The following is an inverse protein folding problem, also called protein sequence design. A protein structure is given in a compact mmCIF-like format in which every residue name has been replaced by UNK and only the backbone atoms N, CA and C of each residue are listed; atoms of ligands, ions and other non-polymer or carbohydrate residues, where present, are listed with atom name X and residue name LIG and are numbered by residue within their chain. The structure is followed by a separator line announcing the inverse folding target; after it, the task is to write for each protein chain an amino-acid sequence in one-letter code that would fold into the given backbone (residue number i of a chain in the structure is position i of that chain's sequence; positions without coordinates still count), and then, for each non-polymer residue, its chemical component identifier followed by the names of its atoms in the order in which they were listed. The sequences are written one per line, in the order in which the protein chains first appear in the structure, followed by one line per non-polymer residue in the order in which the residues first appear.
data_IF_920789347635
#
_entry.id   IF_920789347635
#
_cell.length_a   1.000
_cell.length_b   1.000
_cell.length_c   1.000
_cell.angle_alpha   90.00
_cell.angle_beta   90.00
_cell.angle_gamma   90.00
#
_symmetry.space_group_name_H-M   'P 1'
#
loop_
_entity.id
_entity.type
_entity.pdbx_description
1 polymer ?
#
# COMPACT_ATOMS: atom_id res chain seq x y z
N UNK A 1 35.10 11.15 -3.66
CA UNK A 1 34.25 11.59 -4.83
C UNK A 1 34.15 10.96 -5.31
N UNK A 2 32.79 10.00 -5.47
CA UNK A 2 32.85 8.55 -6.54
C UNK A 2 32.93 9.32 -7.98
N UNK A 3 33.15 8.51 -9.34
CA UNK A 3 32.88 9.24 -10.35
C UNK A 3 31.39 9.11 -10.94
N UNK A 4 30.78 8.65 -9.97
CA UNK A 4 29.19 8.89 -10.23
C UNK A 4 28.47 10.24 -9.73
N UNK A 5 29.27 11.08 -8.64
CA UNK A 5 28.82 11.70 -8.32
C UNK A 5 29.03 13.17 -8.61
N UNK A 6 30.30 13.28 -9.94
CA UNK A 6 30.42 14.29 -11.03
C UNK A 6 30.07 13.68 -12.53
N UNK A 7 29.05 12.74 -12.47
CA UNK A 7 28.41 12.52 -13.68
C UNK A 7 27.12 13.96 -14.34
N UNK A 8 26.79 14.13 -15.09
CA UNK A 8 25.41 14.96 -15.04
C UNK A 8 24.39 14.50 -15.14
N UNK A 9 23.26 15.23 -14.30
CA UNK A 9 21.62 14.61 -14.53
C UNK A 9 21.46 13.43 -16.17
N UNK A 10 21.67 14.01 -17.11
CA UNK A 10 21.61 13.42 -18.06
C UNK A 10 22.71 11.56 -18.23
N UNK A 11 23.61 11.97 -17.87
CA UNK A 11 24.57 10.55 -18.52
C UNK A 11 23.59 9.97 -17.33
N UNK A 12 23.55 10.19 -15.75
CA UNK A 12 22.70 9.51 -14.98
C UNK A 12 21.66 8.91 -15.40
N UNK A 13 20.58 9.45 -15.85
CA UNK A 13 19.22 9.42 -16.59
C UNK A 13 19.33 7.94 -17.45
N UNK A 14 20.06 8.50 -18.14
CA UNK A 14 20.39 7.21 -19.57
C UNK A 14 21.25 6.12 -18.95
N UNK A 15 21.98 6.30 -17.95
CA UNK A 15 22.57 4.38 -17.19
C UNK A 15 21.36 4.24 -16.21
N UNK A 16 20.95 4.81 -15.77
CA UNK A 16 19.85 4.42 -14.81
C UNK A 16 18.66 4.09 -15.85
N UNK A 17 18.09 4.15 -16.59
CA UNK A 17 17.26 3.37 -17.89
C UNK A 17 17.40 2.36 -18.11
N UNK A 18 18.92 2.27 -18.53
CA UNK A 18 19.56 1.39 -19.43
C UNK A 18 19.63 -0.36 -18.08
N UNK A 19 20.47 0.48 -16.91
CA UNK A 19 20.32 -0.58 -15.98
C UNK A 19 19.14 -0.93 -15.35
N UNK A 20 18.08 -0.58 -15.38
CA UNK A 20 16.84 -0.61 -15.25
C UNK A 20 15.89 -1.61 -16.06
N UNK A 21 16.05 -1.65 -17.73
CA UNK A 21 16.13 -2.66 -18.46
C UNK A 21 16.95 -3.82 -18.08
N UNK A 22 18.31 -3.76 -17.95
CA UNK A 22 18.85 -4.83 -17.46
C UNK A 22 18.32 -5.66 -16.37
N UNK A 23 17.89 -5.24 -14.96
CA UNK A 23 17.38 -5.54 -13.91
C UNK A 23 16.31 -6.23 -14.39
N UNK A 24 15.25 -5.54 -15.19
CA UNK A 24 13.93 -5.95 -15.68
C UNK A 24 13.83 -7.20 -16.59
N UNK A 25 15.12 -7.27 -17.48
CA UNK A 25 15.40 -8.46 -18.24
C UNK A 25 16.46 -9.88 -17.19
N UNK A 26 16.31 -9.74 -16.32
CA UNK A 26 17.72 -10.60 -15.07
C UNK A 26 18.77 -10.71 -15.78
N UNK A 27 19.33 -9.57 -15.60
CA UNK A 27 20.61 -9.08 -16.29
C UNK A 27 21.30 -8.77 -14.86
N UNK A 28 22.66 -9.15 -14.59
CA UNK A 28 23.35 -8.09 -13.78
C UNK A 28 23.26 -6.33 -13.50
N UNK A 29 22.73 -5.60 -13.46
CA UNK A 29 22.77 -4.08 -13.29
C UNK A 29 23.55 -3.75 -12.09
N UNK A 30 24.16 -1.95 -12.42
CA UNK A 30 24.66 -1.67 -11.31
C UNK A 30 23.26 -0.41 -11.54
N UNK A 31 22.79 -0.36 -9.65
CA UNK A 31 22.05 0.24 -9.30
C UNK A 31 22.39 1.77 -8.43
N UNK A 32 23.64 1.67 -8.93
CA UNK A 32 24.80 3.15 -8.29
C UNK A 32 23.89 4.44 -8.88
N UNK A 33 24.08 4.56 -10.21
CA UNK A 33 23.49 5.54 -11.00
C UNK A 33 22.04 5.74 -10.44
N UNK A 34 21.10 4.64 -10.83
CA UNK A 34 20.03 4.76 -10.35
C UNK A 34 19.65 5.38 -8.93
N UNK A 35 20.54 5.16 -7.93
CA UNK A 35 20.26 5.53 -6.34
C UNK A 35 20.90 7.11 -6.25
N UNK A 36 22.32 7.45 -7.02
CA UNK A 36 22.18 8.72 -7.11
C UNK A 36 21.30 9.82 -7.76
N UNK A 37 20.33 9.06 -8.97
CA UNK A 37 19.89 9.81 -9.19
C UNK A 37 18.35 10.14 -8.38
N UNK A 38 17.92 8.93 -7.93
CA UNK A 38 16.98 9.65 -6.89
C UNK A 38 17.71 10.56 -5.90
N UNK A 39 18.68 10.40 -5.05
CA UNK A 39 19.94 11.22 -4.49
C UNK A 39 19.48 12.80 -5.09
N UNK A 40 19.67 12.86 -5.93
CA UNK A 40 19.73 14.46 -6.62
C UNK A 40 18.62 14.80 -6.87
N UNK A 41 17.55 13.85 -6.89
CA UNK A 41 16.02 14.28 -7.30
C UNK A 41 15.17 14.73 -5.74
N UNK A 42 15.82 14.02 -4.74
CA UNK A 42 14.86 14.45 -3.20
C UNK A 42 15.48 14.80 -2.34
N UNK A 43 16.94 14.71 -2.16
CA UNK A 43 18.24 15.06 -0.83
C UNK A 43 18.36 16.51 -1.85
N UNK A 44 18.66 16.56 -3.28
CA UNK A 44 19.36 17.79 -3.53
C UNK A 44 18.55 18.63 -4.34
N UNK A 45 16.94 18.18 -4.11
CA UNK A 45 16.02 19.14 -4.91
C UNK A 45 16.34 19.33 -6.43
N UNK A 46 16.40 18.43 -7.08
CA UNK A 46 16.95 19.05 -7.94
C UNK A 46 15.50 18.41 -8.91
N UNK A 47 14.91 19.11 -9.70
CA UNK A 47 13.43 19.03 -10.34
C UNK A 47 13.37 18.25 -11.18
N UNK A 48 14.82 19.01 -12.45
CA UNK A 48 15.14 17.51 -13.78
C UNK A 48 15.10 16.38 -13.18
N UNK A 49 15.92 16.16 -12.52
CA UNK A 49 16.33 14.61 -12.02
C UNK A 49 15.00 14.26 -11.45
N UNK A 50 13.86 14.79 -10.66
CA UNK A 50 13.00 14.29 -10.47
C UNK A 50 12.25 13.53 -11.55
N UNK A 51 12.05 14.96 -12.70
CA UNK A 51 11.24 14.11 -13.77
C UNK A 51 11.81 13.49 -14.82
N UNK A 52 13.24 12.83 -14.61
CA UNK A 52 14.01 11.50 -14.94
C UNK A 52 13.63 10.41 -14.54
N UNK A 53 13.68 10.35 -12.93
CA UNK A 53 12.92 9.34 -12.11
C UNK A 53 11.59 8.79 -12.32
N UNK A 54 10.58 10.05 -12.54
CA UNK A 54 9.49 9.68 -12.93
C UNK A 54 9.69 8.88 -13.99
N UNK A 55 9.99 9.28 -15.08
CA UNK A 55 9.64 8.71 -16.49
C UNK A 55 10.38 7.53 -16.52
N UNK A 56 11.73 7.23 -16.10
CA UNK A 56 12.46 5.86 -15.80
C UNK A 56 11.29 4.90 -15.22
N UNK A 57 10.89 5.14 -14.07
CA UNK A 57 9.88 4.07 -13.38
C UNK A 57 8.39 4.26 -13.50
N UNK A 58 7.65 4.82 -14.19
CA UNK A 58 6.31 4.84 -14.71
C UNK A 58 5.71 3.53 -14.47
N UNK A 59 6.30 2.96 -15.79
CA UNK A 59 6.06 1.66 -16.03
C UNK A 59 6.00 0.46 -14.35
N UNK A 60 6.87 0.74 -14.21
CA UNK A 60 6.92 -0.24 -12.67
C UNK A 60 5.96 0.27 -11.77
N UNK A 61 5.56 1.70 -11.61
CA UNK A 61 4.69 2.38 -10.66
C UNK A 61 3.44 1.46 -11.32
N UNK A 62 2.89 1.70 -12.71
CA UNK A 62 1.91 1.31 -13.67
C UNK A 62 1.42 -0.28 -13.27
N UNK A 63 2.84 -1.13 -13.33
CA UNK A 63 2.85 -2.20 -13.00
C UNK A 63 2.50 -2.68 -11.30
N UNK A 64 2.76 -2.16 -10.58
CA UNK A 64 2.32 -2.37 -9.30
C UNK A 64 1.27 -1.84 -8.87
N UNK A 65 0.62 -0.60 -9.26
CA UNK A 65 -0.75 -0.20 -9.00
C UNK A 65 -2.23 -1.34 -9.59
N UNK A 66 -1.79 -1.79 -11.13
CA UNK A 66 -2.70 -3.19 -11.56
C UNK A 66 -2.04 -4.34 -10.89
N UNK A 67 -0.59 -4.79 -10.03
CA UNK A 67 -1.01 -5.76 -9.41
C UNK A 67 -1.44 -5.53 -8.25
N UNK A 68 -2.21 -4.20 -7.64
CA UNK A 68 -2.81 -3.96 -6.08
C UNK A 68 -4.51 -4.60 -6.08
N UNK A 69 -4.42 -5.91 -5.14
CA UNK A 69 -5.82 -6.63 -5.30
C UNK A 69 -6.98 -5.21 -5.39
N UNK A 70 -6.65 -4.30 -4.81
CA UNK A 70 -8.25 -3.34 -5.01
C UNK A 70 -8.26 -2.74 -5.88
N UNK A 71 -7.28 -2.49 -6.67
CA UNK A 71 -7.42 -1.64 -7.76
C UNK A 71 -8.72 -1.75 -8.82
N UNK A 72 -8.93 -3.11 -8.98
CA UNK A 72 -9.98 -2.93 -10.27
C UNK A 72 -11.36 -2.77 -9.06
N UNK A 73 -11.54 -2.60 -8.13
CA UNK A 73 -13.11 -2.34 -7.23
C UNK A 73 -12.49 -0.68 -6.78
N UNK A 74 -11.77 0.13 -7.77
CA UNK A 74 -10.90 1.25 -7.33
C UNK A 74 -11.93 2.66 -8.12
N UNK A 75 -12.28 2.08 -8.81
CA UNK A 75 -13.45 2.85 -9.59
C UNK A 75 -12.74 4.42 -10.58
N UNK A 76 -11.15 4.33 -10.13
CA UNK A 76 -10.16 5.70 -10.28
C UNK A 76 -8.88 4.97 -11.61
N UNK A 77 -8.69 5.93 -11.86
CA UNK A 77 -7.64 5.65 -12.92
C UNK A 77 -6.10 5.22 -12.36
N UNK A 78 -5.11 4.15 -13.61
CA UNK A 78 -4.10 4.14 -12.60
C UNK A 78 -3.21 5.40 -12.14
N UNK A 79 -3.24 5.67 -13.59
CA UNK A 79 -2.89 7.78 -13.59
C UNK A 79 -3.09 8.14 -12.51
N UNK A 80 -4.07 8.48 -11.86
CA UNK A 80 -4.56 8.94 -10.60
C UNK A 80 -3.83 8.60 -9.67
N UNK A 81 -4.18 7.11 -9.45
CA UNK A 81 -3.33 6.19 -8.15
C UNK A 81 -1.86 6.69 -8.07
N UNK A 82 -1.03 6.69 -9.67
CA UNK A 82 0.28 7.17 -9.63
C UNK A 82 0.76 8.34 -9.20
N UNK A 83 0.05 9.56 -9.49
CA UNK A 83 0.37 11.15 -9.18
C UNK A 83 0.24 10.91 -7.64
N UNK A 84 -0.42 10.70 -7.21
CA UNK A 84 -0.72 9.98 -5.43
C UNK A 84 0.07 9.86 -4.91
N UNK A 85 0.74 8.62 -5.55
CA UNK A 85 2.02 7.96 -4.96
C UNK A 85 3.20 8.63 -4.97
N UNK A 86 3.44 9.55 -6.46
CA UNK A 86 4.48 10.30 -6.10
C UNK A 86 4.87 11.59 -5.53
N UNK A 87 3.30 11.68 -5.68
CA UNK A 87 3.15 13.30 -4.50
C UNK A 87 3.77 12.67 -2.86
N UNK A 88 3.03 11.72 -2.62
CA UNK A 88 3.30 10.93 -1.32
C UNK A 88 4.82 10.79 -1.02
N UNK A 89 5.34 10.34 -2.06
CA UNK A 89 6.64 9.86 -1.72
C UNK A 89 7.98 11.40 -1.72
N UNK A 90 7.52 12.19 -2.78
CA UNK A 90 8.14 12.99 -3.17
C UNK A 90 8.47 13.97 -1.38
N UNK A 91 7.07 14.26 -0.82
CA UNK A 91 7.12 15.21 0.10
C UNK A 91 7.86 13.88 1.12
N UNK A 92 7.37 12.74 1.45
CA UNK A 92 8.28 11.60 2.34
C UNK A 92 9.26 12.04 2.66
N UNK A 93 10.16 11.69 1.34
CA UNK A 93 11.67 11.72 1.15
C UNK A 93 12.71 12.70 0.55
N UNK A 94 12.08 13.87 0.52
CA UNK A 94 12.55 15.18 0.05
C UNK A 94 13.75 15.56 1.33
N UNK A 95 14.80 16.38 0.92
CA UNK A 95 15.25 16.97 2.06
C UNK A 95 16.58 16.08 2.79
N UNK A 96 16.26 16.49 4.25
CA UNK A 96 17.19 15.82 4.76
C UNK A 96 16.74 14.40 5.06
N UNK A 97 15.79 14.18 5.13
CA UNK A 97 14.92 12.81 5.20
C UNK A 97 15.25 11.71 3.99
N UNK A 98 15.72 12.05 3.38
CA UNK A 98 16.47 10.96 1.94
C UNK A 98 17.82 10.33 2.85
N UNK A 99 18.40 10.98 4.47
CA UNK A 99 19.50 10.50 4.44
C UNK A 99 20.11 9.13 5.13
N UNK A 100 18.21 8.56 5.64
CA UNK A 100 18.38 7.31 6.02
C UNK A 100 18.32 6.12 5.16
N UNK A 101 18.09 6.59 3.63
CA UNK A 101 18.19 5.09 2.92
C UNK A 101 20.07 5.37 2.15
N UNK A 102 20.19 4.20 1.98
CA UNK A 102 21.41 3.51 2.17
C UNK A 102 21.69 2.83 0.21
N UNK A 103 20.72 2.35 0.07
CA UNK A 103 20.61 1.99 -1.34
C UNK A 103 19.44 1.65 -2.27
N UNK A 104 18.71 1.56 -3.01
CA UNK A 104 18.11 2.02 -4.51
C UNK A 104 16.86 0.73 -3.88
N UNK A 105 17.35 -0.13 -3.16
CA UNK A 105 16.08 -1.16 -3.00
C UNK A 105 15.08 -0.22 -1.88
N UNK A 106 15.65 0.02 -1.37
CA UNK A 106 15.11 0.59 -0.07
C UNK A 106 14.13 1.35 -0.20
N UNK A 107 14.58 2.36 -1.48
CA UNK A 107 13.96 3.87 -2.19
C UNK A 107 12.86 3.04 -2.99
N UNK A 108 13.33 2.29 -3.89
CA UNK A 108 11.94 1.73 -4.47
C UNK A 108 10.89 0.77 -3.55
N UNK A 109 11.45 0.32 -2.94
CA UNK A 109 10.24 -0.43 -1.55
C UNK A 109 9.69 0.53 -1.05
N UNK A 110 10.13 1.74 -0.14
CA UNK A 110 9.43 2.97 -0.45
C UNK A 110 8.36 3.65 -1.12
N UNK A 111 8.70 4.06 -2.36
CA UNK A 111 7.69 4.18 -3.74
C UNK A 111 6.65 3.03 -3.97
N UNK A 112 6.73 1.78 -3.47
CA UNK A 112 5.82 1.14 -3.76
C UNK A 112 5.14 0.78 -2.62
N UNK A 113 5.50 0.63 -1.14
CA UNK A 113 4.56 0.91 -0.06
C UNK A 113 3.81 2.71 -0.69
N UNK A 114 3.89 3.87 -1.17
CA UNK A 114 3.49 4.81 -1.39
C UNK A 114 2.65 4.10 -2.52
N UNK A 115 2.57 3.25 -3.28
CA UNK A 115 1.46 2.69 -4.03
C UNK A 115 0.21 2.37 -3.37
N UNK A 116 0.53 1.33 -2.49
CA UNK A 116 -0.02 0.62 -1.99
C UNK A 116 -0.99 1.08 -0.91
N UNK A 117 -0.27 2.51 -0.53
CA UNK A 117 -1.12 3.24 0.71
C UNK A 117 -1.77 3.94 -0.20
N UNK A 118 -1.89 5.06 -0.91
CA UNK A 118 -2.98 5.22 -1.85
C UNK A 118 -3.90 4.69 -1.84
N UNK A 119 -4.24 3.62 -2.39
CA UNK A 119 -4.98 2.14 -3.11
C UNK A 119 -5.76 2.03 -2.05
N UNK A 120 -5.34 1.78 -0.88
CA UNK A 120 -6.14 1.32 0.57
C UNK A 120 -6.36 2.51 1.01
N UNK A 121 -5.75 3.62 0.95
CA UNK A 121 -6.43 4.93 1.39
C UNK A 121 -7.52 5.42 1.06
N UNK A 122 -7.44 4.97 -0.27
CA UNK A 122 -9.12 5.55 -1.34
C UNK A 122 -9.80 4.66 -1.24
N UNK A 123 -9.83 3.15 -1.25
CA UNK A 123 -10.72 2.31 -0.36
C UNK A 123 -11.66 2.77 0.67
N UNK A 124 -10.88 2.79 2.00
CA UNK A 124 -11.05 3.13 3.06
C UNK A 124 -12.27 4.62 2.61
N UNK A 125 -11.90 4.94 2.28
CA UNK A 125 -12.65 6.44 2.45
C UNK A 125 -13.88 6.77 1.06
N UNK A 126 -13.68 5.34 0.23
CA UNK A 126 -15.12 5.40 -0.60
C UNK A 126 -15.89 4.15 0.89
N UNK A 127 -15.42 3.36 1.31
CA UNK A 127 -16.12 2.47 2.15
C UNK A 127 -16.95 3.06 3.19
N UNK A 128 -16.31 4.40 3.83
CA UNK A 128 -16.65 5.64 4.80
C UNK A 128 -18.29 6.12 4.37
N UNK A 129 -17.49 6.62 2.83
CA UNK A 129 -18.66 7.28 2.21
C UNK A 129 -20.25 6.41 1.82
N UNK A 130 -19.93 5.34 1.72
CA UNK A 130 -20.87 4.33 1.60
C UNK A 130 -21.62 3.55 3.24
N UNK A 131 -21.15 4.03 4.17
CA UNK A 131 -21.48 4.11 5.70
C UNK A 131 -22.21 5.17 5.97
N UNK A 132 -22.20 6.25 5.72
CA UNK A 132 -23.56 7.66 5.39
C UNK A 132 -24.84 6.75 5.22
N UNK A 133 -25.55 7.32 6.30
CA UNK A 133 -26.78 6.92 6.56
C UNK A 133 -27.73 6.63 5.73
N UNK A 134 -28.06 5.62 5.00
CA UNK A 134 -28.74 5.28 3.81
C UNK A 134 -30.24 5.82 4.10
N UNK A 135 -30.44 6.83 3.42
CA UNK A 135 -31.80 7.00 3.03
C UNK A 135 -32.81 5.74 2.99
N UNK A 136 -33.96 6.10 3.97
CA UNK A 136 -34.54 4.56 4.48
C UNK A 136 -35.33 3.84 3.45
N UNK A 137 -35.29 4.14 1.95
CA UNK A 137 -35.96 4.25 0.74
C UNK A 137 -35.53 3.34 -0.47
N UNK A 138 -34.57 2.29 -0.11
CA UNK A 138 -34.29 1.48 -1.13
C UNK A 138 -34.32 0.30 -0.60
N UNK A 139 -35.04 -0.27 -1.26
CA UNK A 139 -35.94 -1.57 -1.20
C UNK A 139 -35.35 -2.52 -1.04
N UNK A 140 -35.69 -3.77 -0.25
CA UNK A 140 -35.39 -4.84 0.23
C UNK A 140 -35.71 -5.96 -1.13
N UNK A 141 -34.95 -5.73 -2.13
CA UNK A 141 -35.32 -6.59 -3.38
C UNK A 141 -33.99 -7.82 -3.41
N UNK A 142 -32.89 -7.91 -2.26
CA UNK A 142 -31.75 -8.99 -2.80
C UNK A 142 -31.49 -9.60 -1.57
N UNK A 143 -32.19 -10.96 -1.84
CA UNK A 143 -31.49 -12.35 -1.46
C UNK A 143 -30.47 -12.39 -1.45
N UNK A 144 -29.48 -12.04 -0.58
CA UNK A 144 -28.06 -12.52 -1.36
C UNK A 144 -27.72 -13.87 -1.75
N UNK A 145 -26.85 -14.35 -2.62
CA UNK A 145 -26.60 -15.71 -3.32
C UNK A 145 -26.42 -16.76 -1.80
N UNK A 146 -26.73 -17.34 -1.65
CA UNK A 146 -27.46 -18.49 -0.84
C UNK A 146 -25.58 -19.04 -0.60
N UNK A 147 -24.69 -18.81 -1.37
CA UNK A 147 -23.80 -19.21 -2.01
C UNK A 147 -22.57 -18.32 -1.06
N UNK A 148 -22.77 -17.29 -1.46
CA UNK A 148 -21.76 -16.08 -1.38
C UNK A 148 -22.15 -15.72 0.07
N UNK A 149 -23.35 -16.27 0.71
CA UNK A 149 -23.53 -16.21 2.64
C UNK A 149 -23.42 -17.17 3.14
N UNK A 150 -23.24 -18.70 2.75
CA UNK A 150 -22.46 -19.59 3.18
C UNK A 150 -21.17 -19.35 3.53
N UNK A 151 -20.59 -19.14 2.36
CA UNK A 151 -19.00 -18.11 1.99
C UNK A 151 -18.20 -17.44 3.45
N UNK A 152 -19.34 -16.89 3.26
CA UNK A 152 -19.04 -15.36 4.25
C UNK A 152 -19.23 -15.83 5.53
N UNK A 153 -20.45 -16.56 6.06
CA UNK A 153 -20.18 -17.49 7.19
C UNK A 153 -19.05 -18.22 7.59
N UNK A 154 -18.73 -19.00 6.55
CA UNK A 154 -17.08 -19.55 6.95
C UNK A 154 -16.13 -18.89 6.76
N UNK A 155 -16.25 -18.06 6.64
CA UNK A 155 -14.75 -17.00 6.68
C UNK A 155 -15.35 -16.16 8.24
N UNK A 156 -16.35 -16.03 8.31
CA UNK A 156 -17.01 -15.05 10.00
C UNK A 156 -16.33 -16.73 10.62
N UNK A 157 -16.64 -17.27 10.45
CA UNK A 157 -16.37 -18.54 11.75
C UNK A 157 -15.34 -18.80 11.65
N UNK A 158 -14.10 -18.74 10.90
CA UNK A 158 -12.69 -19.51 11.08
C UNK A 158 -11.69 -17.87 11.51
N UNK A 159 -11.92 -16.65 11.34
CA UNK A 159 -12.03 -15.49 12.30
C UNK A 159 -11.92 -15.46 13.44
N UNK A 160 -13.68 -15.90 13.62
CA UNK A 160 -14.03 -16.03 15.31
C UNK A 160 -13.12 -17.22 15.80
N UNK A 161 -12.50 -18.32 15.70
CA UNK A 161 -11.81 -19.43 16.21
C UNK A 161 -10.02 -18.83 16.25
N UNK A 162 -9.81 -17.62 14.93
CA UNK A 162 -8.51 -17.66 14.97
C UNK A 162 -8.14 -16.11 16.01
N UNK A 163 -9.29 -15.32 16.75
CA UNK A 163 -9.32 -14.35 17.30
C UNK A 163 -10.04 -14.77 18.47
N UNK A 164 -9.74 -15.51 19.77
CA UNK A 164 -10.79 -16.21 20.78
C UNK A 164 -10.94 -14.82 21.34
N UNK A 165 -9.93 -13.59 21.75
CA UNK A 165 -10.58 -12.77 22.37
C UNK A 165 -11.48 -11.97 21.69
N UNK A 166 -12.58 -11.40 22.79
CA UNK A 166 -13.48 -10.59 22.31
C UNK A 166 -12.55 -9.02 21.84
N UNK A 167 -11.84 -8.36 22.48
CA UNK A 167 -11.10 -7.78 21.92
C UNK A 167 -10.68 -7.41 20.55
N UNK A 168 -9.80 -8.46 20.40
CA UNK A 168 -9.41 -8.65 19.12
C UNK A 168 -10.80 -8.75 17.97
N UNK A 169 -11.64 -9.72 18.09
CA UNK A 169 -13.06 -9.62 17.31
C UNK A 169 -13.48 -8.15 17.11
N UNK A 170 -13.51 -7.39 17.69
CA UNK A 170 -14.13 -6.30 17.80
C UNK A 170 -12.77 -4.95 17.05
N UNK A 171 -12.00 -5.33 17.37
CA UNK A 171 -11.00 -4.01 16.79
C UNK A 171 -10.67 -5.26 15.17
N UNK A 172 -10.54 -6.26 14.63
CA UNK A 172 -11.04 -6.77 13.45
C UNK A 172 -11.98 -6.29 12.97
N UNK A 173 -13.16 -6.01 13.70
CA UNK A 173 -14.69 -6.05 12.89
C UNK A 173 -14.76 -3.99 12.37
N UNK A 174 -14.30 -3.38 13.57
CA UNK A 174 -13.57 -1.95 13.52
C UNK A 174 -13.10 -2.07 11.71
N UNK A 175 -11.85 -2.55 11.80
CA UNK A 175 -10.67 -2.18 11.20
C UNK A 175 -10.96 -2.62 9.78
N UNK A 176 -11.35 -3.98 9.63
CA UNK A 176 -11.60 -4.79 7.82
C UNK A 176 -13.26 -4.43 7.81
N UNK A 177 -14.40 -4.59 8.77
CA UNK A 177 -15.40 -4.06 8.31
C UNK A 177 -16.34 -3.20 8.09
N UNK A 178 -15.80 -2.51 8.82
CA UNK A 178 -16.31 -0.21 9.29
C UNK A 178 -15.02 0.61 8.42
N UNK A 179 -13.91 -0.16 8.21
CA UNK A 179 -12.74 0.61 7.64
C UNK A 179 -12.40 1.52 8.58
N UNK A 180 -12.22 1.53 9.87
CA UNK A 180 -11.72 2.30 10.99
C UNK A 180 -10.35 2.64 11.04
N UNK A 181 -9.80 3.81 11.20
CA UNK A 181 -8.39 4.25 11.48
C UNK A 181 -8.26 4.14 13.06
N UNK A 182 -7.00 3.64 13.46
CA UNK A 182 -6.87 3.61 14.83
C UNK A 182 -6.91 4.60 16.10
N UNK A 183 -6.75 5.73 15.40
CA UNK A 183 -7.57 7.00 15.60
C UNK A 183 -8.89 7.30 15.83
N UNK A 184 -9.74 6.81 14.84
CA UNK A 184 -10.87 6.80 15.19
C UNK A 184 -11.35 5.59 15.77
N UNK A 185 -11.18 4.45 15.96
CA UNK A 185 -11.28 3.35 16.93
C UNK A 185 -11.15 3.33 18.48
N UNK A 186 -10.45 4.16 18.66
CA UNK A 186 -10.22 5.27 20.51
C UNK A 186 -11.13 5.91 20.95
N UNK A 187 -11.39 6.69 19.38
CA UNK A 187 -12.47 8.12 19.72
C UNK A 187 -13.87 7.18 19.75
N UNK A 188 -14.38 6.04 18.88
CA UNK A 188 -15.35 5.28 19.35
C UNK A 188 -15.57 4.06 20.42
N UNK A 189 -14.74 3.89 20.67
CA UNK A 189 -14.33 3.09 22.03
C UNK A 189 -13.34 3.70 23.34
N UNK A 190 -13.61 4.61 23.79
CA UNK A 190 -12.92 5.40 24.83
C UNK A 190 -13.14 4.25 25.71
N UNK A 191 -11.69 3.83 26.44
CA UNK A 191 -11.29 3.13 27.45
C UNK A 191 -10.93 1.81 27.27
N UNK A 192 -11.08 1.38 26.16
CA UNK A 192 -11.17 0.31 25.06
C UNK A 192 -9.40 -0.24 24.80
N UNK A 193 -8.96 0.68 24.35
CA UNK A 193 -7.67 0.94 24.25
C UNK A 193 -7.05 1.95 24.30
N UNK A 194 -6.14 2.01 24.90
CA UNK A 194 -5.00 3.08 25.91
C UNK A 194 -4.50 4.31 24.91
N UNK A 195 -4.16 4.26 23.86
CA UNK A 195 -4.00 5.13 22.69
C UNK A 195 -3.81 4.46 21.00
N UNK A 196 -3.65 5.56 20.05
CA UNK A 196 -3.55 5.18 18.92
C UNK A 196 -2.50 3.95 18.33
N UNK A 197 -1.64 3.98 19.29
CA UNK A 197 -0.12 2.56 19.41
C UNK A 197 -0.87 1.48 19.49
N UNK A 198 -0.89 1.53 20.94
CA UNK A 198 -1.70 0.33 21.54
C UNK A 198 -2.77 -1.04 20.48
N UNK A 199 -3.61 0.55 19.61
CA UNK A 199 -4.45 -0.16 18.61
C UNK A 199 -4.08 -0.92 17.33
N UNK A 200 -2.84 -0.26 16.88
CA UNK A 200 -1.95 -0.37 15.86
C UNK A 200 -0.84 -1.41 16.16
N UNK A 201 -0.61 -1.81 17.44
CA UNK A 201 -0.12 -3.25 18.01
C UNK A 201 -0.64 -4.47 17.80
N UNK A 202 -2.29 -4.36 18.12
CA UNK A 202 -2.81 -5.27 17.75
C UNK A 202 -3.55 -5.50 16.34
N UNK A 203 -3.84 -4.34 15.98
CA UNK A 203 -3.57 -4.78 14.76
C UNK A 203 -2.86 -5.53 13.59
N UNK A 204 -1.59 -5.24 14.24
CA UNK A 204 -0.27 -5.97 13.67
C UNK A 204 -0.82 -7.61 13.99
N UNK A 205 -1.05 -7.42 14.88
CA UNK A 205 -0.68 -9.16 15.90
C UNK A 205 -1.96 -9.40 14.75
N UNK A 206 -3.34 -9.11 15.09
CA UNK A 206 -3.76 -9.54 14.20
C UNK A 206 -4.28 -9.60 12.51
N UNK A 207 -3.55 -8.90 12.34
CA UNK A 207 -3.38 -9.07 10.44
C UNK A 207 -2.27 -10.21 10.26
N UNK A 208 -1.15 -10.04 11.04
CA UNK A 208 -0.51 -11.22 11.16
C UNK A 208 -0.74 -12.54 10.60
N UNK A 209 -1.76 -12.74 11.79
CA UNK A 209 -2.23 -14.23 12.51
C UNK A 209 -3.30 -14.53 11.61
N UNK A 210 -4.29 -13.24 10.76
CA UNK A 210 -5.15 -14.00 9.66
C UNK A 210 -4.60 -13.86 8.11
N UNK A 211 -3.42 -13.24 7.82
CA UNK A 211 -2.11 -13.77 6.67
C UNK A 211 -1.81 -15.30 7.18
N UNK A 212 -1.07 -15.24 8.32
CA UNK A 212 -0.62 -16.86 8.28
C UNK A 212 -1.52 -17.73 8.18
N UNK A 213 -2.92 -17.88 8.21
CA UNK A 213 -3.64 -18.95 8.39
C UNK A 213 -4.16 -19.60 7.12
N UNK A 214 -3.69 -20.59 6.45
CA UNK A 214 -3.72 -21.41 5.15
C UNK A 214 -4.89 -21.80 4.99
N UNK A 215 -6.50 -22.04 5.94
CA UNK A 215 -7.90 -22.24 5.38
C UNK A 215 -8.50 -20.92 5.08
N UNK A 216 -7.66 -20.02 5.96
CA UNK A 216 -8.76 -18.70 5.76
C UNK A 216 -8.03 -18.26 4.32
N UNK A 217 -7.19 -18.18 3.90
CA UNK A 217 -6.61 -18.29 2.61
C UNK A 217 -7.24 -18.93 1.26
N UNK A 218 -7.67 -19.95 1.68
CA UNK A 218 -8.44 -20.88 0.85
C UNK A 218 -9.47 -20.65 0.62
N UNK A 219 -10.19 -20.00 1.82
CA UNK A 219 -11.89 -20.02 2.07
C UNK A 219 -11.87 -19.13 1.14
N UNK A 220 -10.93 -17.33 1.02
CA UNK A 220 -10.78 -16.57 0.15
C UNK A 220 -10.29 -16.32 -1.05
N UNK A 221 -10.09 -17.76 -1.38
CA UNK A 221 -9.28 -18.29 -3.11
C UNK A 221 -8.33 -17.70 -3.29
N UNK A 222 -7.08 -17.41 -2.44
CA UNK A 222 -6.17 -16.83 -2.41
C UNK A 222 -4.92 -17.88 -2.47
N UNK A 223 -4.53 -18.01 -3.43
CA UNK A 223 -3.52 -18.87 -3.95
C UNK A 223 -2.10 -19.03 -2.70
N UNK A 224 -1.15 -19.62 -2.61
CA UNK A 224 -0.07 -19.33 -1.97
C UNK A 224 0.73 -18.75 -2.65
N UNK A 225 1.11 -17.70 -2.34
CA UNK A 225 1.84 -16.61 -3.15
C UNK A 225 3.77 -17.70 -2.41
N UNK A 226 4.44 -18.57 -3.75
CA UNK A 226 5.59 -18.24 -3.33
C UNK A 226 6.77 -17.28 -3.34
#
# INVERSE_FOLDING_TARGET
MSVVDSMSIDELASLCAAETEKFNRQQPSDMQFCFELFRRALAGGATEAFTRVYRIYERQVHSWIYRHPQFPLAGESAEFFASAAWSRFFFALRGAKFAGFLALPQVLGYLKQCVFTVVALHMRDQQRAHLAPLDPTADLAYLPDLQAGLAAQQVAQRITALLPDPRDRLLAHCAFAQGLRPREIVQAYPGRWNDERAVSIDLYRIRRMLRGDAELRQLLGIEPGE
#
